data_IF_392099434449
#
_entry.id   IF_392099434449
#
_cell.length_a   1.000
_cell.length_b   1.000
_cell.length_c   1.000
_cell.angle_alpha   90.00
_cell.angle_beta   90.00
_cell.angle_gamma   90.00
#
_symmetry.space_group_name_H-M   'P 1'
#
loop_
_entity.id
_entity.type
_entity.pdbx_description
1 polymer ?
#
# COMPACT_ATOMS: atom_id res chain seq x y z
N UNK A 1 -6.72 -36.15 -35.56
CA UNK A 1 -7.45 -35.50 -36.00
C UNK A 1 -8.82 -34.37 -35.35
N UNK A 2 -7.61 -33.10 -34.97
CA UNK A 2 -8.45 -31.67 -34.47
C UNK A 2 -8.93 -30.87 -34.93
N UNK A 3 -10.27 -30.98 -35.38
CA UNK A 3 -11.59 -29.88 -35.80
C UNK A 3 -10.73 -28.50 -35.49
N UNK A 4 -10.27 -28.13 -36.44
CA UNK A 4 -10.54 -26.61 -36.18
C UNK A 4 -11.99 -26.09 -36.23
N UNK A 5 -12.40 -25.45 -34.99
CA UNK A 5 -13.52 -24.52 -35.38
C UNK A 5 -13.72 -23.66 -35.38
N UNK A 6 -13.32 -23.07 -36.92
CA UNK A 6 -14.12 -21.16 -37.17
C UNK A 6 -15.16 -20.92 -36.88
N UNK A 7 -15.00 -20.22 -35.64
CA UNK A 7 -16.11 -19.28 -35.08
C UNK A 7 -16.24 -18.54 -36.20
N UNK A 8 -16.93 -18.15 -37.29
CA UNK A 8 -17.93 -17.06 -38.08
C UNK A 8 -18.59 -16.12 -37.55
N UNK A 9 -18.10 -14.99 -37.04
CA UNK A 9 -19.07 -13.99 -36.33
C UNK A 9 -19.00 -13.12 -37.84
N UNK A 10 -20.32 -12.85 -38.42
CA UNK A 10 -20.28 -11.84 -39.35
C UNK A 10 -20.20 -10.72 -38.94
N UNK A 11 -19.60 -9.45 -39.36
CA UNK A 11 -19.63 -8.11 -39.40
C UNK A 11 -18.56 -7.40 -38.33
N UNK A 12 -17.39 -7.53 -37.65
CA UNK A 12 -16.22 -7.09 -37.46
C UNK A 12 -15.60 -8.27 -37.62
N UNK A 13 -14.29 -7.30 -38.47
CA UNK A 13 -13.10 -8.41 -39.49
C UNK A 13 -12.59 -9.39 -38.61
N UNK A 14 -12.04 -10.59 -39.22
CA UNK A 14 -12.41 -12.35 -38.19
C UNK A 14 -11.13 -11.81 -37.49
N UNK A 15 -11.54 -12.27 -35.98
CA UNK A 15 -10.43 -12.56 -34.69
C UNK A 15 -10.12 -13.76 -34.99
N UNK A 16 -8.70 -13.96 -35.36
CA UNK A 16 -8.35 -15.42 -35.15
C UNK A 16 -7.49 -15.78 -33.59
N UNK A 17 -8.43 -16.66 -32.92
CA UNK A 17 -7.88 -17.26 -31.38
C UNK A 17 -6.75 -18.26 -31.90
N UNK A 18 -5.65 -17.81 -31.54
CA UNK A 18 -4.41 -18.80 -31.49
C UNK A 18 -3.49 -19.15 -30.59
N UNK A 19 -3.16 -20.27 -30.57
CA UNK A 19 -1.85 -20.03 -29.35
C UNK A 19 -0.60 -20.24 -30.32
N UNK A 20 0.02 -19.11 -30.07
CA UNK A 20 1.63 -18.97 -30.31
C UNK A 20 2.84 -18.95 -28.99
N UNK A 21 3.61 -20.18 -29.49
CA UNK A 21 4.92 -20.17 -28.53
C UNK A 21 4.12 -20.29 -26.76
N UNK A 22 2.49 -20.82 -26.61
CA UNK A 22 2.10 -20.88 -25.13
C UNK A 22 1.48 -20.05 -24.81
N UNK A 23 1.16 -18.98 -25.57
CA UNK A 23 0.40 -17.62 -25.45
C UNK A 23 -0.41 -17.80 -26.25
N UNK A 24 -1.91 -17.28 -25.83
CA UNK A 24 -2.60 -17.21 -26.64
C UNK A 24 -3.18 -15.32 -26.99
N UNK A 25 -3.82 -15.35 -28.29
CA UNK A 25 -3.79 -14.28 -29.03
C UNK A 25 -4.73 -14.34 -30.04
N UNK A 26 -5.49 -13.01 -29.70
CA UNK A 26 -6.58 -13.15 -30.87
C UNK A 26 -6.45 -11.99 -31.96
N UNK A 27 -5.66 -12.66 -33.23
CA UNK A 27 -5.25 -11.86 -34.28
C UNK A 27 -6.34 -11.13 -34.88
N UNK A 28 -6.16 -9.79 -35.01
CA UNK A 28 -6.90 -9.18 -36.32
C UNK A 28 -6.06 -9.40 -37.64
N UNK A 29 -6.94 -9.52 -38.50
CA UNK A 29 -6.14 -9.66 -39.97
C UNK A 29 -5.88 -8.51 -40.75
N UNK A 30 -7.30 -7.50 -40.54
CA UNK A 30 -7.24 -6.04 -40.94
C UNK A 30 -6.24 -5.24 -40.78
N UNK A 31 -6.50 -4.92 -39.31
CA UNK A 31 -5.17 -4.38 -38.98
C UNK A 31 -3.81 -4.90 -38.85
N UNK A 32 -3.64 -6.24 -38.78
CA UNK A 32 -2.48 -6.98 -38.61
C UNK A 32 -2.07 -6.54 -36.83
N UNK A 33 -2.59 -6.81 -36.05
CA UNK A 33 -2.29 -6.63 -34.84
C UNK A 33 -2.90 -8.05 -34.09
N UNK A 34 -2.29 -8.13 -33.11
CA UNK A 34 -2.57 -8.94 -32.21
C UNK A 34 -3.12 -8.61 -30.04
N UNK A 35 -3.89 -9.14 -29.98
CA UNK A 35 -4.20 -9.07 -28.73
C UNK A 35 -3.92 -10.26 -27.58
N UNK A 36 -2.78 -10.30 -26.40
CA UNK A 36 -2.77 -11.21 -25.83
C UNK A 36 -4.31 -11.11 -25.25
N UNK A 37 -4.63 -12.68 -24.94
CA UNK A 37 -5.85 -12.86 -24.26
C UNK A 37 -5.69 -14.09 -23.58
N UNK A 38 -6.92 -14.82 -22.83
CA UNK A 38 -6.84 -15.40 -21.96
C UNK A 38 -6.57 -17.18 -22.56
N UNK A 39 -6.30 -18.23 -22.27
CA UNK A 39 -6.07 -19.31 -22.36
C UNK A 39 -7.56 -20.16 -22.68
N UNK A 40 -7.98 -20.98 -23.37
CA UNK A 40 -9.42 -20.96 -23.58
C UNK A 40 -10.64 -20.46 -23.06
N UNK A 41 -10.94 -20.24 -24.49
CA UNK A 41 -12.25 -19.49 -24.50
C UNK A 41 -13.50 -20.66 -25.00
N UNK A 42 -14.20 -21.30 -23.72
CA UNK A 42 -15.23 -22.65 -24.05
C UNK A 42 -16.35 -21.53 -23.68
N UNK A 43 -17.02 -21.29 -24.55
CA UNK A 43 -18.22 -20.19 -25.07
C UNK A 43 -19.35 -21.48 -25.20
N UNK A 44 -19.12 -22.28 -23.82
CA UNK A 44 -20.13 -23.82 -24.00
C UNK A 44 -21.15 -23.32 -22.39
N UNK A 45 -22.13 -22.61 -22.45
CA UNK A 45 -22.61 -22.43 -21.93
C UNK A 45 -24.27 -20.93 -22.12
N UNK A 46 -25.31 -20.95 -21.87
CA UNK A 46 -26.14 -20.09 -22.25
C UNK A 46 -25.96 -19.02 -21.16
N UNK A 47 -25.56 -19.20 -20.11
CA UNK A 47 -24.94 -18.36 -19.27
C UNK A 47 -23.67 -17.54 -19.48
N UNK A 48 -23.04 -16.98 -20.39
CA UNK A 48 -21.70 -16.52 -20.51
C UNK A 48 -20.77 -17.02 -19.80
N UNK A 49 -20.71 -17.68 -18.97
CA UNK A 49 -19.46 -17.70 -17.96
C UNK A 49 -18.39 -18.21 -17.97
N UNK A 50 -17.18 -17.76 -18.31
CA UNK A 50 -15.97 -18.00 -18.57
C UNK A 50 -15.51 -19.23 -17.60
N UNK A 51 -14.95 -20.43 -18.29
CA UNK A 51 -14.60 -21.64 -16.41
C UNK A 51 -12.77 -21.17 -17.12
N UNK A 52 -12.27 -21.20 -16.43
CA UNK A 52 -10.55 -21.36 -16.58
C UNK A 52 -10.34 -22.78 -16.19
N UNK A 53 -9.46 -23.79 -17.23
CA UNK A 53 -9.54 -24.96 -16.64
C UNK A 53 -8.13 -24.85 -16.36
N UNK A 54 -7.71 -25.53 -14.94
CA UNK A 54 -6.26 -25.58 -14.32
C UNK A 54 -5.16 -25.73 -14.88
N UNK A 55 -5.26 -26.99 -15.93
CA UNK A 55 -3.95 -27.40 -16.58
C UNK A 55 -4.00 -26.73 -17.48
N UNK A 56 -4.24 -25.18 -18.01
CA UNK A 56 -3.89 -24.59 -19.00
C UNK A 56 -3.58 -22.90 -18.81
N UNK A 57 -2.87 -23.13 -17.21
CA UNK A 57 -2.68 -21.76 -16.87
C UNK A 57 -1.60 -21.18 -17.09
N UNK A 58 -0.92 -20.20 -17.82
CA UNK A 58 0.31 -19.27 -17.73
C UNK A 58 1.09 -20.06 -15.96
N UNK A 59 2.56 -20.32 -16.20
CA UNK A 59 3.32 -20.73 -15.28
C UNK A 59 4.73 -19.77 -15.46
N UNK A 60 5.37 -19.72 -14.11
CA UNK A 60 6.67 -18.89 -14.73
C UNK A 60 6.86 -17.77 -14.98
N UNK A 61 8.15 -17.39 -15.59
CA UNK A 61 8.12 -15.97 -16.18
C UNK A 61 7.42 -16.26 -17.84
N UNK A 62 6.63 -15.18 -17.89
CA UNK A 62 5.97 -14.71 -19.03
C UNK A 62 6.59 -13.15 -19.70
N UNK A 63 6.80 -14.09 -21.08
CA UNK A 63 7.48 -12.89 -21.97
C UNK A 63 6.56 -12.22 -23.14
N UNK A 64 5.79 -11.47 -23.05
CA UNK A 64 5.12 -10.98 -24.30
C UNK A 64 6.19 -10.53 -25.28
N UNK A 65 6.45 -11.03 -26.82
CA UNK A 65 6.89 -10.73 -27.71
C UNK A 65 6.15 -9.17 -28.41
N UNK A 66 7.06 -8.53 -29.29
CA UNK A 66 6.32 -7.55 -30.09
C UNK A 66 5.42 -7.44 -31.17
N UNK A 67 5.80 -9.26 -31.40
CA UNK A 67 5.14 -9.41 -32.66
C UNK A 67 4.67 -11.23 -32.93
N UNK A 68 3.98 -11.55 -33.49
CA UNK A 68 3.81 -12.85 -33.60
C UNK A 68 3.48 -13.10 -35.11
N UNK A 69 3.62 -14.65 -35.42
CA UNK A 69 3.97 -14.67 -36.99
C UNK A 69 2.92 -15.93 -37.01
N UNK A 70 1.51 -15.63 -37.86
CA UNK A 70 0.66 -16.69 -37.99
C UNK A 70 0.43 -17.13 -39.49
N UNK A 71 0.60 -18.32 -39.97
CA UNK A 71 0.21 -18.56 -41.54
C UNK A 71 1.17 -17.81 -42.51
N UNK A 72 2.13 -16.86 -42.26
CA UNK A 72 3.38 -16.38 -42.72
C UNK A 72 3.02 -15.18 -43.45
N UNK A 73 1.98 -14.24 -41.82
CA UNK A 73 1.66 -12.78 -41.84
C UNK A 73 2.21 -12.79 -40.48
N UNK A 74 2.81 -11.26 -40.16
CA UNK A 74 3.54 -10.98 -38.99
C UNK A 74 2.36 -10.25 -38.49
N UNK A 75 2.07 -10.03 -37.19
CA UNK A 75 1.08 -9.15 -36.16
C UNK A 75 1.80 -8.51 -35.21
N UNK A 76 1.66 -7.50 -34.94
CA UNK A 76 2.27 -6.73 -34.05
C UNK A 76 1.38 -6.80 -32.87
N UNK A 77 1.82 -7.19 -31.55
CA UNK A 77 1.52 -7.37 -30.22
C UNK A 77 1.17 -6.03 -29.46
N UNK A 78 -0.27 -5.29 -30.09
CA UNK A 78 -0.54 -4.20 -28.98
C UNK A 78 -1.29 -3.96 -28.22
N UNK A 79 -2.03 -5.06 -27.69
CA UNK A 79 -2.55 -4.64 -26.46
C UNK A 79 -3.01 -6.16 -25.66
N UNK A 80 -3.26 -6.31 -24.52
CA UNK A 80 -3.37 -7.35 -23.10
C UNK A 80 -4.51 -7.04 -22.65
N UNK A 81 -5.83 -7.85 -23.59
CA UNK A 81 -7.17 -8.45 -23.30
C UNK A 81 -7.45 -8.44 -21.79
N UNK A 82 -8.93 -8.31 -21.60
CA UNK A 82 -9.46 -8.73 -20.38
C UNK A 82 -9.03 -9.74 -19.81
N UNK A 83 -8.41 -10.27 -18.44
CA UNK A 83 -8.57 -11.16 -17.79
C UNK A 83 -7.16 -12.38 -18.65
N UNK A 84 -6.50 -11.76 -19.36
CA UNK A 84 -5.68 -12.54 -20.19
C UNK A 84 -4.60 -13.57 -19.23
N UNK A 85 -4.54 -13.49 -18.10
CA UNK A 85 -3.69 -14.05 -17.73
C UNK A 85 -4.34 -14.69 -16.27
N UNK A 86 -5.49 -14.11 -15.87
CA UNK A 86 -6.50 -14.52 -15.16
C UNK A 86 -6.67 -16.12 -14.39
N UNK A 87 -6.03 -16.23 -13.34
CA UNK A 87 -6.27 -17.33 -12.42
C UNK A 87 -4.81 -18.03 -12.45
N UNK A 88 -3.72 -17.48 -13.59
CA UNK A 88 -2.63 -18.05 -13.90
C UNK A 88 -1.44 -17.49 -12.15
N UNK A 89 -2.01 -18.43 -11.38
CA UNK A 89 -1.11 -18.66 -9.78
C UNK A 89 -0.14 -18.87 -9.88
N UNK A 90 0.46 -19.92 -10.79
CA UNK A 90 1.93 -19.90 -11.19
C UNK A 90 2.91 -19.12 -11.63
N UNK A 91 2.14 -17.68 -12.09
CA UNK A 91 2.82 -17.17 -12.56
C UNK A 91 3.93 -16.47 -12.41
N UNK A 92 5.20 -16.00 -12.14
CA UNK A 92 6.20 -15.24 -11.43
C UNK A 92 6.22 -13.65 -12.13
N UNK A 93 6.64 -13.81 -13.31
CA UNK A 93 7.15 -12.13 -13.84
C UNK A 93 6.07 -12.32 -14.80
N UNK A 94 5.95 -11.20 -15.71
CA UNK A 94 5.20 -10.35 -16.63
C UNK A 94 6.23 -9.51 -17.53
N UNK A 95 6.88 -9.78 -18.70
CA UNK A 95 7.76 -8.95 -19.40
C UNK A 95 6.41 -8.72 -20.45
N UNK A 96 6.54 -6.83 -21.05
CA UNK A 96 5.33 -5.85 -21.27
C UNK A 96 6.61 -5.32 -22.41
N UNK A 97 6.67 -5.63 -23.58
CA UNK A 97 7.22 -5.03 -24.96
C UNK A 97 6.63 -3.63 -24.96
N UNK A 98 7.40 -2.81 -26.13
CA UNK A 98 7.43 -1.59 -26.77
C UNK A 98 6.06 -1.04 -27.20
N UNK A 99 5.31 -2.30 -27.89
CA UNK A 99 4.20 -2.54 -29.11
C UNK A 99 3.22 -2.14 -28.05
N UNK A 100 3.22 -2.74 -26.56
CA UNK A 100 2.24 -3.07 -25.92
C UNK A 100 1.43 -1.75 -25.60
N UNK A 101 0.11 -0.97 -26.22
CA UNK A 101 -0.14 0.49 -25.51
C UNK A 101 -1.48 0.49 -25.11
N UNK A 102 -2.12 -0.81 -24.27
CA UNK A 102 -3.26 -0.94 -23.81
C UNK A 102 -3.08 -1.94 -22.78
N UNK A 103 -4.07 -2.09 -21.61
CA UNK A 103 -3.90 -3.30 -20.95
C UNK A 103 -5.46 -3.44 -20.50
N UNK A 104 -6.32 -4.16 -20.32
CA UNK A 104 -7.54 -4.68 -20.15
C UNK A 104 -7.99 -4.65 -18.84
N UNK A 105 -9.05 -4.92 -18.19
CA UNK A 105 -9.58 -5.17 -16.43
C UNK A 105 -9.19 -6.36 -16.21
N UNK A 106 -8.80 -6.46 -15.17
CA UNK A 106 -8.80 -7.82 -14.14
C UNK A 106 -7.32 -8.89 -15.09
N UNK A 107 -6.59 -8.14 -15.80
CA UNK A 107 -5.17 -8.90 -16.58
C UNK A 107 -4.76 -10.04 -15.27
N UNK A 108 -4.45 -9.84 -13.85
CA UNK A 108 -3.58 -10.93 -13.70
C UNK A 108 -4.25 -11.53 -11.97
N UNK A 109 -5.87 -11.33 -12.40
CA UNK A 109 -6.26 -11.73 -10.85
C UNK A 109 -6.31 -13.12 -10.87
N UNK A 110 -5.89 -13.43 -9.73
CA UNK A 110 -5.78 -14.33 -9.15
C UNK A 110 -4.44 -14.62 -9.24
N UNK A 111 -3.50 -14.27 -9.56
CA UNK A 111 -2.06 -14.61 -10.26
C UNK A 111 -1.23 -14.36 -8.76
N UNK A 112 -0.81 -14.76 -7.96
CA UNK A 112 -0.56 -14.85 -6.78
C UNK A 112 0.68 -15.26 -6.43
N UNK A 113 1.40 -15.99 -7.12
CA UNK A 113 2.94 -15.89 -7.13
C UNK A 113 3.70 -14.89 -7.72
N UNK A 114 2.68 -14.16 -9.10
CA UNK A 114 3.54 -12.87 -9.58
C UNK A 114 4.02 -11.80 -8.67
N UNK A 115 5.40 -11.22 -8.85
CA UNK A 115 6.45 -11.29 -8.15
C UNK A 115 6.89 -9.71 -8.62
N UNK A 116 6.47 -9.65 -10.18
CA UNK A 116 7.12 -8.39 -11.07
C UNK A 116 6.71 -8.24 -12.08
N UNK A 117 6.58 -7.45 -12.31
CA UNK A 117 6.36 -7.09 -13.73
C UNK A 117 7.67 -5.81 -14.37
N UNK A 118 8.00 -6.36 -15.66
CA UNK A 118 8.72 -5.28 -16.31
C UNK A 118 8.34 -5.00 -17.52
N UNK A 119 8.76 -4.03 -18.37
CA UNK A 119 8.63 -3.05 -19.33
C UNK A 119 9.49 -2.49 -20.06
N UNK A 120 9.77 -2.55 -21.76
CA UNK A 120 10.47 -1.94 -21.99
C UNK A 120 10.67 -0.50 -21.96
N UNK A 121 12.08 -0.28 -21.99
CA UNK A 121 12.48 1.57 -21.99
C UNK A 121 11.81 2.21 -22.62
N UNK A 122 11.35 2.39 -24.17
CA UNK A 122 10.70 2.50 -25.31
C UNK A 122 9.46 2.41 -24.96
N UNK A 123 8.72 1.51 -24.06
CA UNK A 123 7.45 1.61 -24.00
C UNK A 123 6.67 3.32 -23.81
N UNK A 124 5.88 3.04 -24.86
CA UNK A 124 5.24 4.85 -24.81
C UNK A 124 4.28 5.19 -23.74
N UNK A 125 3.04 3.85 -23.21
CA UNK A 125 2.04 3.94 -22.41
C UNK A 125 2.62 3.41 -20.88
N UNK A 126 3.69 2.93 -21.08
CA UNK A 126 3.79 2.13 -19.47
C UNK A 126 5.25 2.16 -18.90
N UNK A 127 5.64 2.16 -17.87
CA UNK A 127 6.76 1.68 -17.26
C UNK A 127 6.36 0.67 -16.13
N UNK A 128 7.55 0.07 -15.21
CA UNK A 128 7.63 -0.59 -14.42
C UNK A 128 8.65 0.14 -13.32
N UNK A 129 8.37 0.05 -12.07
CA UNK A 129 9.18 0.33 -10.87
C UNK A 129 8.97 -0.41 -10.20
N UNK A 130 10.18 -0.70 -9.51
CA UNK A 130 10.07 -1.73 -8.18
C UNK A 130 9.46 -3.09 -8.40
N UNK A 131 9.16 -3.18 -9.59
CA UNK A 131 8.38 -4.43 -10.59
C UNK A 131 6.93 -4.34 -9.91
N UNK A 132 6.41 -2.91 -9.87
CA UNK A 132 5.23 -2.23 -9.98
C UNK A 132 5.10 -2.12 -11.31
N UNK A 133 4.09 -2.11 -11.85
CA UNK A 133 3.34 -1.58 -13.09
C UNK A 133 3.20 -0.39 -13.09
N UNK A 134 3.37 0.47 -13.79
CA UNK A 134 2.35 2.20 -14.02
C UNK A 134 2.17 2.49 -15.53
N UNK A 135 0.83 3.68 -15.24
CA UNK A 135 1.04 4.05 -16.76
C UNK A 135 1.71 5.41 -16.55
N UNK A 136 1.87 5.80 -17.88
CA UNK A 136 2.58 7.43 -18.35
C UNK A 136 2.14 8.38 -18.12
N UNK A 137 0.67 8.33 -19.03
CA UNK A 137 -0.53 9.44 -19.20
C UNK A 137 -1.94 8.84 -18.98
N UNK A 138 -2.21 9.28 -17.78
CA UNK A 138 -2.22 10.15 -16.97
C UNK A 138 -1.16 9.52 -16.17
N UNK A 139 0.01 9.77 -15.25
CA UNK A 139 1.00 8.99 -14.49
C UNK A 139 0.04 8.74 -13.06
N UNK A 140 0.07 7.08 -13.54
CA UNK A 140 -0.67 6.24 -12.24
C UNK A 140 -0.19 4.80 -11.94
N UNK A 141 0.01 4.62 -10.53
CA UNK A 141 0.05 3.00 -10.49
C UNK A 141 -1.28 2.40 -11.11
N UNK A 142 -0.68 1.45 -11.86
CA UNK A 142 -1.49 0.86 -12.57
C UNK A 142 -2.02 -1.04 -12.23
N UNK A 143 -1.00 -1.45 -11.79
CA UNK A 143 -1.12 -2.43 -11.18
C UNK A 143 0.35 -3.41 -10.31
N UNK A 144 -0.57 -3.95 -9.30
CA UNK A 144 0.82 -4.47 -8.27
C UNK A 144 0.59 -5.60 -8.46
N UNK A 145 1.74 -6.73 -8.12
CA UNK A 145 2.20 -7.63 -8.61
C UNK A 145 1.72 -7.99 -7.24
N UNK A 146 0.87 -9.06 -6.79
CA UNK A 146 0.39 -9.78 -5.33
C UNK A 146 1.35 -10.92 -5.13
N UNK A 147 2.16 -11.41 -5.88
CA UNK A 147 3.37 -12.55 -4.89
C UNK A 147 4.91 -11.78 -4.51
N UNK A 148 4.57 -10.25 -4.78
CA UNK A 148 6.03 -9.68 -4.34
C UNK A 148 5.79 -9.26 -2.97
N UNK A 149 6.69 -9.61 -2.71
CA UNK A 149 7.81 -10.15 -1.30
C UNK A 149 8.62 -8.44 -0.57
N UNK A 150 7.81 -8.36 1.17
CA UNK A 150 8.99 -7.86 1.84
C UNK A 150 8.74 -5.62 1.66
N UNK A 151 9.62 -5.12 1.25
CA UNK A 151 9.44 -3.90 1.10
C UNK A 151 8.72 -3.13 -0.46
N UNK A 152 7.70 -2.60 -0.70
CA UNK A 152 7.54 -1.75 -2.14
C UNK A 152 7.95 -0.07 -2.28
N UNK A 153 8.50 0.31 -3.03
CA UNK A 153 8.89 1.40 -3.17
C UNK A 153 7.89 2.03 -4.10
N UNK A 154 7.11 3.02 -3.96
CA UNK A 154 6.05 3.89 -5.13
C UNK A 154 6.52 4.98 -5.64
N UNK A 155 6.39 4.48 -6.92
CA UNK A 155 7.41 6.17 -7.90
C UNK A 155 6.89 7.30 -7.37
N UNK A 156 7.73 7.98 -7.45
CA UNK A 156 7.58 9.29 -7.26
C UNK A 156 6.93 10.32 -8.13
N UNK A 157 6.20 11.34 -7.80
CA UNK A 157 5.05 11.47 -8.56
C UNK A 157 3.56 11.62 -9.00
N UNK A 158 3.39 10.75 -8.22
CA UNK A 158 1.93 9.97 -8.30
C UNK A 158 1.31 10.60 -6.79
N UNK A 159 0.07 11.25 -7.43
CA UNK A 159 -0.60 12.03 -6.66
C UNK A 159 -1.41 11.53 -5.54
N UNK A 160 -2.13 9.99 -5.67
CA UNK A 160 -3.13 9.06 -5.37
C UNK A 160 -2.93 7.83 -5.00
N UNK A 161 -2.93 6.61 -4.32
CA UNK A 161 -2.95 5.22 -4.40
C UNK A 161 -4.66 5.29 -4.54
N UNK A 162 -4.63 4.53 -6.39
CA UNK A 162 -5.73 4.69 -6.67
C UNK A 162 -6.34 3.18 -5.59
N UNK A 163 -7.67 3.25 -6.31
CA UNK A 163 -8.52 1.41 -5.59
C UNK A 163 -7.86 0.49 -5.94
N UNK A 164 -8.03 -0.39 -4.97
CA UNK A 164 -7.28 -1.48 -4.76
C UNK A 164 -5.95 -1.44 -5.21
N UNK A 165 -5.21 -0.46 -5.05
CA UNK A 165 -3.68 -0.57 -5.35
C UNK A 165 -2.43 -1.64 -5.21
N UNK A 166 -3.07 -2.30 -4.21
CA UNK A 166 -2.19 -3.18 -3.77
C UNK A 166 -3.18 -4.27 -3.43
N UNK A 167 -4.21 -4.49 -3.46
CA UNK A 167 -5.61 -4.94 -2.81
C UNK A 167 -4.86 -6.52 -3.38
N UNK A 168 -5.05 -7.27 -2.27
CA UNK A 168 -4.72 -8.98 -1.98
C UNK A 168 -2.79 -9.14 -1.74
N UNK A 169 -1.67 -8.01 -2.06
CA UNK A 169 -0.85 -8.22 -1.95
C UNK A 169 -0.41 -8.62 -0.43
N UNK A 170 -0.43 -9.90 0.23
CA UNK A 170 -0.67 -10.42 0.99
C UNK A 170 1.14 -10.76 1.97
N UNK A 171 1.85 -10.69 0.70
CA UNK A 171 3.39 -10.43 1.30
C UNK A 171 4.35 -9.63 1.27
N UNK A 172 4.20 -8.15 1.13
CA UNK A 172 4.53 -7.31 1.51
C UNK A 172 4.76 -6.82 2.84
N UNK A 173 5.58 -5.97 3.50
CA UNK A 173 5.58 -6.07 4.87
C UNK A 173 5.53 -4.21 4.99
N UNK A 174 6.09 -4.13 4.31
CA UNK A 174 5.98 -2.08 3.93
C UNK A 174 6.25 -1.73 3.06
N UNK A 175 5.15 -0.21 2.65
CA UNK A 175 5.65 0.61 1.39
C UNK A 175 5.62 1.94 1.77
N UNK A 176 6.78 2.23 1.06
CA UNK A 176 7.57 3.91 0.69
C UNK A 176 6.68 4.47 0.09
N UNK A 177 5.70 5.11 0.85
CA UNK A 177 4.67 6.14 -0.13
C UNK A 177 5.17 7.56 -0.03
N UNK A 178 5.39 7.99 -1.52
CA UNK A 178 6.01 9.07 -2.10
C UNK A 178 5.29 10.41 -1.06
N UNK A 179 5.46 11.87 -0.41
CA UNK A 179 5.07 12.91 0.02
C UNK A 179 4.24 13.81 -1.37
N UNK A 180 4.18 13.25 -2.51
CA UNK A 180 3.36 13.50 -3.76
C UNK A 180 1.68 13.55 -3.11
N UNK A 181 1.07 11.89 -2.55
CA UNK A 181 0.43 11.32 -2.37
C UNK A 181 -0.66 12.18 -1.79
N UNK A 182 -1.55 12.21 -1.43
CA UNK A 182 -2.37 13.35 -1.07
C UNK A 182 -3.74 12.53 -1.03
N UNK A 183 -4.03 11.36 -1.33
CA UNK A 183 -5.27 10.45 -1.10
C UNK A 183 -5.04 9.27 -0.97
N UNK A 184 -5.52 8.05 -0.59
CA UNK A 184 -5.52 6.44 -0.46
C UNK A 184 -6.79 6.19 -1.15
N UNK A 185 -6.81 5.49 -2.01
CA UNK A 185 -8.49 5.54 -2.07
C UNK A 185 -9.01 4.59 -1.95
N UNK A 186 -10.33 3.63 -2.40
CA UNK A 186 -10.79 2.45 -1.71
C UNK A 186 -10.06 1.04 -1.84
N UNK A 187 -10.05 0.40 -0.92
CA UNK A 187 -9.13 -1.09 -0.85
C UNK A 187 -7.79 -1.28 -1.36
N UNK A 188 -7.60 0.21 -1.05
CA UNK A 188 -5.88 0.57 -1.66
C UNK A 188 -4.87 -0.52 -1.20
N UNK A 189 -5.24 -1.01 0.41
CA UNK A 189 -4.19 -2.42 0.76
C UNK A 189 -4.86 -3.20 1.58
N UNK A 190 -6.49 -3.55 1.24
CA UNK A 190 -7.13 -4.04 1.32
C UNK A 190 -6.60 -6.03 1.44
N UNK A 191 -6.54 -6.75 2.35
CA UNK A 191 -5.87 -7.45 2.45
C UNK A 191 -4.51 -8.45 1.99
N UNK A 192 -3.93 -6.90 2.53
CA UNK A 192 -2.46 -7.00 2.79
C UNK A 192 -1.72 -7.75 4.32
N UNK A 193 -2.34 -8.95 4.53
CA UNK A 193 -1.81 -9.67 5.70
C UNK A 193 -0.82 -9.61 6.50
N UNK A 194 0.04 -8.93 6.01
CA UNK A 194 1.38 -9.21 6.03
C UNK A 194 2.13 -8.01 6.15
N UNK A 195 1.61 -6.86 6.27
CA UNK A 195 1.62 -5.49 6.26
C UNK A 195 1.77 -4.95 7.55
N UNK A 196 3.02 -4.96 7.83
CA UNK A 196 3.20 -4.90 9.47
C UNK A 196 3.56 -3.12 9.88
N UNK A 197 3.99 -2.36 8.29
CA UNK A 197 4.00 -0.98 9.04
C UNK A 197 3.92 0.10 8.08
N UNK A 198 3.09 0.64 7.85
CA UNK A 198 3.29 2.02 6.72
C UNK A 198 2.86 3.29 7.53
N UNK A 199 3.96 4.30 6.35
CA UNK A 199 4.37 5.56 6.82
C UNK A 199 3.09 6.97 5.94
N UNK A 200 2.33 6.94 6.31
CA UNK A 200 1.22 7.78 6.02
C UNK A 200 1.78 8.80 5.80
N UNK A 201 2.02 10.09 4.39
CA UNK A 201 2.95 10.77 4.10
C UNK A 201 1.63 12.26 4.73
N UNK A 202 2.53 13.61 4.93
CA UNK A 202 2.21 14.65 5.69
C UNK A 202 1.30 15.72 4.93
N UNK A 203 0.97 14.83 3.60
CA UNK A 203 -0.15 15.31 2.58
C UNK A 203 -1.14 14.61 2.48
N UNK A 204 -1.38 13.74 3.07
CA UNK A 204 -2.22 12.95 2.71
C UNK A 204 -3.51 13.25 3.51
N UNK A 205 -5.01 14.03 2.41
CA UNK A 205 -6.08 14.50 3.27
C UNK A 205 -6.99 13.12 3.22
N UNK A 206 -7.31 12.02 2.85
CA UNK A 206 -8.31 11.32 2.77
C UNK A 206 -7.98 10.23 2.38
N UNK A 207 -8.58 8.77 3.50
CA UNK A 207 -8.44 7.55 3.42
C UNK A 207 -9.65 6.82 3.21
N UNK A 208 -9.57 6.07 1.92
CA UNK A 208 -10.47 5.66 1.47
C UNK A 208 -11.56 4.58 2.18
N UNK A 209 -12.74 3.86 1.60
CA UNK A 209 -13.22 2.78 2.19
C UNK A 209 -12.78 1.95 2.07
N UNK A 210 -12.20 0.84 3.42
CA UNK A 210 -11.56 -0.28 3.23
C UNK A 210 -10.15 -0.49 3.04
N UNK A 211 -9.40 1.01 2.65
CA UNK A 211 -8.34 1.26 1.99
C UNK A 211 -7.30 0.27 3.21
N UNK A 212 -7.05 -0.10 4.56
CA UNK A 212 -6.26 -1.24 4.83
C UNK A 212 -7.64 -2.25 5.74
N UNK A 213 -8.48 -2.82 5.22
CA UNK A 213 -8.77 -3.91 5.53
C UNK A 213 -8.22 -5.25 5.29
N UNK A 214 -8.20 -5.64 6.32
CA UNK A 214 -8.05 -6.80 7.08
C UNK A 214 -6.53 -6.53 6.87
N UNK A 215 -5.52 -5.77 6.98
CA UNK A 215 -4.24 -5.36 7.58
C UNK A 215 -3.79 -6.05 8.78
N UNK A 216 -3.88 -7.52 8.65
CA UNK A 216 -3.86 -8.36 9.99
C UNK A 216 -2.48 -7.93 10.90
N UNK A 217 -1.51 -7.92 9.78
CA UNK A 217 -0.31 -7.37 11.01
C UNK A 217 0.27 -6.42 11.07
N UNK A 218 -0.44 -5.11 10.89
CA UNK A 218 -0.08 -3.81 10.94
C UNK A 218 -0.25 -3.20 12.51
N UNK A 219 0.66 -3.12 12.85
CA UNK A 219 0.81 -3.14 14.56
C UNK A 219 0.64 -1.40 15.23
N UNK A 220 0.90 -0.50 14.63
CA UNK A 220 0.89 1.07 14.44
C UNK A 220 0.27 1.56 13.47
N UNK A 221 -0.18 2.87 13.57
CA UNK A 221 -0.19 3.80 12.79
C UNK A 221 -0.41 5.46 13.09
N UNK A 222 0.23 6.13 12.13
CA UNK A 222 0.58 7.56 12.19
C UNK A 222 -0.66 8.18 11.64
N UNK A 223 -1.80 8.79 12.14
CA UNK A 223 -2.98 9.84 10.93
C UNK A 223 -2.04 11.17 10.97
N UNK A 224 -1.86 11.35 10.19
CA UNK A 224 -1.21 12.75 10.02
C UNK A 224 -1.76 14.17 10.47
N UNK A 225 -1.75 14.95 10.36
CA UNK A 225 -2.27 16.15 10.46
C UNK A 225 -3.06 16.59 9.27
N UNK A 226 -2.73 16.41 8.34
CA UNK A 226 -3.20 16.65 6.81
C UNK A 226 -4.62 15.95 6.80
N UNK A 227 -4.82 14.77 7.66
CA UNK A 227 -6.40 14.12 7.65
C UNK A 227 -7.32 14.77 7.57
N UNK A 228 -8.24 14.92 6.74
CA UNK A 228 -9.48 15.47 6.53
C UNK A 228 -10.40 14.29 6.94
N UNK A 229 -10.58 12.88 6.53
CA UNK A 229 -11.55 12.04 6.48
C UNK A 229 -10.53 10.71 6.76
N UNK A 230 -11.57 9.87 7.37
CA UNK A 230 -11.05 8.42 7.01
C UNK A 230 -12.30 7.69 7.09
N UNK A 231 -12.75 7.30 6.09
CA UNK A 231 -14.35 6.60 5.07
C UNK A 231 -13.99 5.15 6.24
N UNK A 232 -15.58 4.55 6.27
CA UNK A 232 -15.82 3.23 6.30
C UNK A 232 -15.17 2.31 6.74
N UNK A 233 -15.32 1.44 7.66
CA UNK A 233 -14.43 -0.30 7.20
C UNK A 233 -12.45 0.55 7.24
N UNK A 234 -12.26 1.37 6.95
CA UNK A 234 -11.14 1.78 6.53
C UNK A 234 -9.96 0.71 6.93
N UNK A 235 -10.22 0.58 8.15
CA UNK A 235 -8.81 -0.23 9.14
C UNK A 235 -9.79 -1.16 9.47
N UNK A 236 -10.79 -1.81 9.61
CA UNK A 236 -11.39 -2.92 9.72
C UNK A 236 -10.64 -4.01 9.82
N UNK A 237 -10.46 -5.07 10.71
CA UNK A 237 -9.69 -6.46 10.81
C UNK A 237 -8.53 -6.30 11.07
N UNK A 238 -7.82 -4.79 11.05
CA UNK A 238 -6.49 -4.38 11.30
C UNK A 238 -6.24 -5.08 13.19
N UNK A 239 -6.32 -6.37 13.07
CA UNK A 239 -6.61 -6.94 14.50
C UNK A 239 -5.55 -6.61 15.28
N UNK A 240 -4.12 -6.49 14.78
CA UNK A 240 -2.77 -6.26 15.52
C UNK A 240 -2.60 -4.97 15.72
N UNK A 241 -3.62 -3.76 15.31
CA UNK A 241 -3.36 -2.21 15.68
C UNK A 241 -3.58 -1.74 17.27
N UNK A 242 -2.53 -2.36 18.01
CA UNK A 242 -2.47 -1.96 18.97
C UNK A 242 -1.94 -0.29 19.45
N UNK A 243 -1.64 0.43 18.41
CA UNK A 243 -0.83 2.01 18.76
C UNK A 243 -1.47 2.85 17.58
N UNK A 244 -2.54 3.88 18.13
CA UNK A 244 -2.79 5.00 16.64
C UNK A 244 -1.77 6.01 17.72
N UNK A 245 -1.81 6.50 16.39
CA UNK A 245 -0.63 7.96 16.86
C UNK A 245 -1.65 9.42 16.17
N UNK A 246 -2.39 9.84 16.55
CA UNK A 246 -3.45 10.80 16.06
C UNK A 246 -2.74 12.36 15.61
N UNK A 247 -2.32 12.85 14.57
CA UNK A 247 -1.88 14.05 14.62
C UNK A 247 -3.47 14.86 14.14
N UNK A 248 -3.79 14.32 13.70
CA UNK A 248 -4.75 15.01 12.93
C UNK A 248 -6.09 15.72 13.92
N UNK A 249 -6.88 16.61 13.33
CA UNK A 249 -8.53 17.16 14.07
C UNK A 249 -9.31 16.26 14.60
N UNK A 250 -9.17 15.01 13.95
CA UNK A 250 -10.91 13.90 14.11
C UNK A 250 -10.14 13.52 15.69
N UNK A 251 -11.48 13.27 16.18
CA UNK A 251 -11.74 12.91 17.87
C UNK A 251 -11.59 11.60 17.92
N UNK A 252 -10.55 10.73 17.42
CA UNK A 252 -10.41 9.45 17.78
C UNK A 252 -10.33 8.59 18.94
N UNK A 253 -10.58 7.91 19.70
CA UNK A 253 -10.91 7.19 20.90
C UNK A 253 -10.56 5.89 20.44
N UNK A 254 -9.59 5.26 21.38
CA UNK A 254 -9.52 4.14 21.53
C UNK A 254 -10.51 3.20 22.04
N UNK A 255 -10.28 1.70 21.36
CA UNK A 255 -12.04 0.39 21.54
C UNK A 255 -12.97 1.38 20.83
N UNK A 256 -13.26 2.97 19.78
CA UNK A 256 -14.32 3.14 19.35
C UNK A 256 -14.61 2.72 17.89
N UNK A 257 -15.64 2.45 17.41
CA UNK A 257 -15.63 2.12 15.52
C UNK A 257 -15.60 3.20 14.81
N UNK A 258 -15.77 4.55 15.59
CA UNK A 258 -15.30 5.60 14.80
C UNK A 258 -14.07 5.54 13.50
N UNK A 259 -14.09 6.86 12.71
CA UNK A 259 -13.10 6.84 11.87
C UNK A 259 -13.01 5.63 11.31
N UNK A 260 -13.52 5.00 9.81
CA UNK A 260 -13.28 3.83 9.51
C UNK A 260 -12.25 2.37 10.54
N UNK A 261 -13.00 2.85 12.28
CA UNK A 261 -12.32 1.44 12.78
C UNK A 261 -10.66 1.57 12.96
N UNK A 262 -10.27 2.61 12.71
CA UNK A 262 -8.66 3.00 13.21
C UNK A 262 -8.19 2.66 14.63
N UNK A 263 -8.82 2.73 15.62
CA UNK A 263 -8.85 2.78 16.96
C UNK A 263 -9.80 1.38 17.75
N UNK A 264 -10.48 0.84 17.03
CA UNK A 264 -11.31 -0.29 17.39
C UNK A 264 -10.35 -1.27 18.31
N UNK A 265 -9.13 -1.86 17.65
CA UNK A 265 -8.32 -2.63 18.31
C UNK A 265 -7.34 -2.39 18.65
N UNK A 266 -7.24 -0.72 19.24
CA UNK A 266 -6.05 0.09 19.64
C UNK A 266 -6.39 -0.41 21.45
N UNK A 267 -5.17 -0.27 22.01
CA UNK A 267 -4.96 -0.24 23.42
C UNK A 267 -4.80 1.29 24.17
N UNK A 268 -4.43 2.06 22.89
CA UNK A 268 -3.77 3.63 23.37
C UNK A 268 -4.05 4.31 21.88
N UNK A 269 -4.81 5.48 22.37
CA UNK A 269 -4.46 6.79 21.01
C UNK A 269 -3.64 7.98 21.49
N UNK A 270 -2.44 7.65 20.83
CA UNK A 270 -2.22 8.69 21.56
C UNK A 270 -1.67 10.26 20.33
N UNK A 271 -1.53 11.34 20.90
CA UNK A 271 -1.53 12.47 20.18
C UNK A 271 -0.25 12.39 19.13
N UNK A 272 -0.43 13.27 18.19
CA UNK A 272 1.03 13.78 17.72
C UNK A 272 1.98 14.56 18.60
N UNK A 273 3.12 13.79 18.63
CA UNK A 273 4.00 14.60 19.40
C UNK A 273 4.77 15.49 18.48
N UNK A 274 4.70 16.90 18.11
CA UNK A 274 4.85 17.88 17.14
C UNK A 274 6.26 17.60 17.08
N UNK A 275 7.08 16.81 16.29
CA UNK A 275 8.45 16.97 15.98
C UNK A 275 8.68 18.40 15.30
N UNK A 276 8.06 19.40 15.34
CA UNK A 276 8.65 20.47 15.82
C UNK A 276 10.04 19.96 16.68
N UNK A 277 11.46 19.66 16.46
CA UNK A 277 12.74 19.58 17.34
C UNK A 277 11.55 20.60 18.55
N UNK A 278 11.52 20.26 19.49
CA UNK A 278 11.25 21.14 20.65
C UNK A 278 12.87 21.21 20.80
N UNK A 279 13.44 22.52 20.63
CA UNK A 279 14.80 22.93 20.74
C UNK A 279 15.09 22.37 22.29
N UNK A 280 15.60 21.43 22.43
CA UNK A 280 15.98 20.39 23.34
C UNK A 280 16.67 21.29 24.05
N UNK A 281 17.48 22.63 23.70
CA UNK A 281 18.33 23.20 24.12
C UNK A 281 17.25 24.31 24.92
N UNK A 282 16.37 24.52 24.55
CA UNK A 282 15.61 25.56 25.39
C UNK A 282 13.80 24.28 26.44
N UNK A 283 14.80 23.29 27.05
CA UNK A 283 14.16 22.85 28.11
C UNK A 283 14.99 23.28 29.23
N UNK A 284 14.36 23.44 29.94
CA UNK A 284 14.98 23.99 31.55
C UNK A 284 14.47 23.13 32.89
N UNK A 285 15.16 22.50 33.30
CA UNK A 285 14.82 21.52 34.63
C UNK A 285 15.09 22.10 35.32
N UNK A 286 13.99 22.75 36.83
CA UNK A 286 14.85 23.66 38.36
C UNK A 286 14.13 22.85 38.79
N UNK A 287 14.60 22.91 40.67
CA UNK A 287 13.90 23.36 41.57
C UNK A 287 12.98 24.46 42.03
N UNK A 288 11.91 24.55 42.86
CA UNK A 288 10.99 25.44 42.98
C UNK A 288 10.04 25.03 44.33
N UNK A 289 11.00 25.65 45.06
CA UNK A 289 10.35 25.69 46.75
C UNK A 289 10.64 23.60 46.86
N UNK A 290 9.19 22.95 46.86
CA UNK A 290 9.03 21.62 47.04
C UNK A 290 8.41 20.65 45.95
N UNK A 291 9.12 21.43 45.01
CA UNK A 291 8.85 20.62 43.38
C UNK A 291 9.80 20.69 42.60
N UNK A 292 9.50 20.27 41.28
CA UNK A 292 10.62 20.04 39.94
C UNK A 292 9.36 20.81 38.99
N UNK A 293 10.27 21.70 38.45
CA UNK A 293 9.55 22.69 37.22
C UNK A 293 10.45 22.08 36.09
N UNK A 294 9.66 21.72 35.01
CA UNK A 294 9.96 21.73 33.68
C UNK A 294 9.37 22.88 32.54
N UNK A 295 10.35 23.86 32.35
CA UNK A 295 9.86 24.62 31.27
C UNK A 295 10.61 24.81 29.97
N UNK A 296 9.13 24.64 29.06
CA UNK A 296 9.78 24.22 27.75
C UNK A 296 9.07 22.63 27.64
N UNK A 297 9.75 22.22 26.72
CA UNK A 297 9.64 20.75 25.83
C UNK A 297 7.91 20.35 26.06
N UNK A 298 6.97 21.15 25.72
CA UNK A 298 5.74 20.76 25.98
C UNK A 298 5.34 19.67 24.75
N UNK A 299 5.16 18.65 24.90
CA UNK A 299 4.60 17.30 24.09
C UNK A 299 5.78 16.46 24.36
N UNK A 300 6.81 16.71 24.71
CA UNK A 300 8.28 15.76 25.10
C UNK A 300 7.09 14.47 26.18
N UNK A 301 7.98 13.52 26.33
CA UNK A 301 7.59 12.77 27.40
C UNK A 301 8.20 12.82 28.70
N UNK A 302 8.09 13.23 29.68
CA UNK A 302 8.94 13.23 31.04
C UNK A 302 8.85 11.92 32.14
N UNK A 303 9.99 11.71 32.34
CA UNK A 303 10.57 10.65 33.81
C UNK A 303 11.18 11.17 34.51
N UNK A 304 10.66 10.86 35.81
CA UNK A 304 11.52 11.49 37.15
C UNK A 304 11.34 9.59 37.83
N UNK A 305 12.47 9.74 38.06
CA UNK A 305 13.21 8.75 38.67
C UNK A 305 14.15 9.38 39.99
N UNK A 306 14.05 8.35 41.48
CA UNK A 306 14.72 9.06 42.82
C UNK A 306 15.99 8.26 42.49
N UNK A 307 17.08 8.62 43.27
CA UNK A 307 18.35 8.39 43.81
C UNK A 307 18.50 6.94 43.41
N UNK A 308 17.75 5.79 43.75
CA UNK A 308 17.80 4.60 43.58
C UNK A 308 17.27 3.88 42.64
N UNK A 309 16.77 4.43 41.37
CA UNK A 309 16.58 4.51 40.27
C UNK A 309 15.23 4.03 40.48
N UNK A 310 14.10 4.18 41.19
CA UNK A 310 12.87 3.64 41.19
C UNK A 310 11.93 4.89 40.26
N UNK A 311 11.39 4.60 39.42
CA UNK A 311 10.14 5.40 38.83
C UNK A 311 9.27 6.15 39.66
N UNK A 312 9.49 7.39 39.59
CA UNK A 312 8.55 8.70 40.21
C UNK A 312 7.79 8.64 39.93
N UNK A 313 7.42 9.51 38.51
CA UNK A 313 7.09 10.28 37.99
C UNK A 313 7.02 9.47 36.42
N UNK A 314 5.86 9.74 35.77
CA UNK A 314 6.00 9.34 34.11
C UNK A 314 4.77 9.78 33.01
N UNK A 315 4.97 10.87 32.61
CA UNK A 315 3.58 11.39 31.73
C UNK A 315 4.40 12.33 30.82
N UNK A 316 3.46 12.83 30.22
CA UNK A 316 3.64 14.12 28.95
C UNK A 316 3.87 15.69 29.69
N UNK A 317 4.64 16.52 28.95
CA UNK A 317 4.73 17.69 29.32
C UNK A 317 3.20 18.11 28.87
N UNK A 318 2.57 19.24 29.39
CA UNK A 318 1.08 19.65 28.89
C UNK A 318 1.17 21.31 28.69
N UNK A 319 1.82 21.35 28.49
CA UNK A 319 2.12 22.80 28.33
C UNK A 319 3.61 23.59 28.24
N UNK A 320 3.71 24.74 27.98
CA UNK A 320 4.75 25.66 28.16
C UNK A 320 5.49 25.38 29.44
N UNK A 321 5.42 25.05 30.55
CA UNK A 321 5.60 24.89 32.06
C UNK A 321 4.55 23.37 32.88
N UNK A 322 5.70 22.60 33.48
CA UNK A 322 5.15 21.82 34.13
C UNK A 322 5.45 21.96 35.31
N UNK A 323 4.98 22.11 36.55
CA UNK A 323 5.12 21.71 38.20
C UNK A 323 4.70 20.60 38.67
N UNK A 324 5.77 19.59 39.19
CA UNK A 324 5.23 18.53 39.95
C UNK A 324 5.76 19.04 41.40
N UNK A 325 4.83 18.50 42.35
CA UNK A 325 5.41 18.33 44.05
C UNK A 325 5.61 17.18 44.14
N UNK A 326 7.35 17.09 44.82
CA UNK A 326 7.81 15.60 45.25
C UNK A 326 8.47 16.77 46.33
N UNK A 327 8.47 15.10 46.91
CA UNK A 327 9.45 14.69 48.56
C UNK A 327 11.01 15.50 48.44
N UNK A 328 11.33 15.84 49.48
CA UNK A 328 12.90 16.20 49.28
C UNK A 328 13.80 15.39 48.92
N UNK A 329 15.07 15.46 48.39
CA UNK A 329 15.83 14.14 47.60
C UNK A 329 16.08 14.23 46.24
N UNK A 330 17.11 13.78 45.86
CA UNK A 330 18.01 13.69 44.40
C UNK A 330 17.10 12.87 43.89
N UNK A 331 16.76 13.38 42.41
CA UNK A 331 15.89 12.83 41.64
C UNK A 331 16.99 13.14 39.91
N UNK A 332 17.04 12.18 38.95
CA UNK A 332 17.02 12.16 37.90
C UNK A 332 15.64 12.69 37.02
N UNK A 333 15.81 13.70 36.47
CA UNK A 333 14.59 13.94 35.41
C UNK A 333 14.86 13.76 34.16
N UNK A 334 14.09 13.13 33.27
CA UNK A 334 14.41 12.54 31.84
C UNK A 334 12.76 13.50 30.93
N UNK A 335 13.43 14.04 30.15
CA UNK A 335 12.69 15.31 29.37
C UNK A 335 13.29 14.71 28.18
N UNK A 336 12.32 14.46 27.02
CA UNK A 336 12.78 13.53 25.94
C UNK A 336 14.34 12.68 26.03
N UNK A 337 15.21 13.32 25.17
CA UNK A 337 16.64 12.13 25.45
C UNK A 337 17.57 13.44 26.57
N UNK A 338 17.03 14.33 26.69
CA UNK A 338 17.81 15.03 27.94
C UNK A 338 17.55 14.58 29.20
N UNK A 339 18.96 14.76 30.14
CA UNK A 339 18.46 14.28 31.84
C UNK A 339 19.50 15.40 32.36
N UNK A 340 18.78 15.44 33.30
CA UNK A 340 18.66 16.60 34.49
C UNK A 340 19.09 16.21 35.99
N UNK A 341 19.79 16.50 36.89
CA UNK A 341 20.10 16.36 37.99
C UNK A 341 19.31 17.35 38.63
N UNK A 342 18.55 17.01 39.35
CA UNK A 342 17.44 17.77 40.64
C UNK A 342 17.64 17.32 41.79
N UNK A 343 18.22 18.26 42.95
CA UNK A 343 17.97 18.36 44.66
C UNK A 343 17.10 19.30 44.76
N UNK A 344 16.33 18.42 45.31
CA UNK A 344 15.49 19.50 46.49
C UNK A 344 15.46 19.05 47.83
N UNK A 345 15.57 20.13 48.57
CA UNK A 345 16.12 20.58 50.19
C UNK A 345 14.66 21.01 50.80
N UNK A 346 15.05 20.50 51.98
CA UNK A 346 13.77 20.84 52.65
C UNK A 346 13.42 22.28 53.09
#
# INVERSE_FOLDING_TARGET
MLLAMSLQFTAFGALLYQNIDGVYYLLDEDSRTAAVTCRGYDIDGEDGWMYFQASQLYQGDVVIPSSVSYGGVDYAVTSIGNSAFAGSSGMTSLHIPSSVVSIGYNVVSLCNSLASYSVDAENPSFFSYDGVLYSRSPLALFLSPRGKTGVVTVYDGITELPSSAFQYCSYISSVKIPSSVKSIKDGAFANCTSLAAVALPSGVKSIGNRAFFMCESLSEITIPSSVETIDDNAFYGCASLATVRNCSSLPIVAGESSYGEVALYASEVLPCVSTSVADESAVRVYSSGSGVVVDGGEGLRIHIFGYNGALVHSGLVTGRRLELSLASGVYLVRVGDVSFKIVLGN
#
